data_IF_916007673506
#
_entry.id   IF_916007673506
#
_cell.length_a   1.000
_cell.length_b   1.000
_cell.length_c   1.000
_cell.angle_alpha   90.00
_cell.angle_beta   90.00
_cell.angle_gamma   90.00
#
_symmetry.space_group_name_H-M   'P 1'
#
loop_
_entity.id
_entity.type
_entity.pdbx_description
1 polymer ?
#
# COMPACT_ATOMS: atom_id res chain seq x y z
N UNK A 1 -13.90 -9.72 -9.06
CA UNK A 1 -14.15 -8.20 -8.96
C UNK A 1 -12.78 -7.92 -9.44
N UNK A 2 -12.43 -6.58 -9.58
CA UNK A 2 -10.91 -5.88 -10.25
C UNK A 2 -11.16 -4.55 -9.15
N UNK A 3 -10.41 -3.82 -9.26
CA UNK A 3 -9.65 -2.43 -8.34
C UNK A 3 -8.63 -1.81 -9.29
N UNK A 4 -8.87 -0.29 -8.87
CA UNK A 4 -7.76 0.25 -9.52
C UNK A 4 -6.44 -0.29 -9.30
N UNK A 5 -5.68 -0.27 -10.41
CA UNK A 5 -4.44 -0.56 -10.28
C UNK A 5 -3.41 -0.01 -9.84
N UNK A 6 -2.23 -0.22 -10.25
CA UNK A 6 -1.12 0.56 -9.54
C UNK A 6 -0.87 0.62 -8.11
N UNK A 7 -1.70 0.00 -6.94
CA UNK A 7 -1.87 0.54 -6.04
C UNK A 7 -2.58 1.22 -5.67
N UNK A 8 -3.54 1.90 -6.31
CA UNK A 8 -4.17 2.90 -6.26
C UNK A 8 -5.81 2.62 -6.03
N UNK A 9 -5.98 0.89 -5.54
CA UNK A 9 -7.05 0.39 -5.25
C UNK A 9 -6.60 0.22 -3.41
N UNK A 10 -5.32 -0.05 -3.08
CA UNK A 10 -4.76 -0.01 -1.35
C UNK A 10 -4.97 1.35 -0.89
N UNK A 11 -4.78 2.50 -1.71
CA UNK A 11 -4.65 3.67 -1.43
C UNK A 11 -6.40 4.18 -1.00
N UNK A 12 -7.30 4.32 -2.10
CA UNK A 12 -8.48 4.56 -1.33
C UNK A 12 -9.10 3.72 -0.25
N UNK A 13 -8.30 2.66 0.33
CA UNK A 13 -8.79 2.22 1.73
C UNK A 13 -8.12 3.46 2.79
N UNK A 14 -7.79 4.13 2.32
CA UNK A 14 -7.04 5.00 3.66
C UNK A 14 -8.21 6.24 4.19
N UNK A 15 -9.14 6.25 3.89
CA UNK A 15 -10.31 7.41 4.05
C UNK A 15 -10.66 6.35 5.26
N UNK A 16 -11.32 5.05 5.00
CA UNK A 16 -11.96 4.27 5.61
C UNK A 16 -11.11 4.03 7.15
N UNK A 17 -9.96 3.65 6.78
CA UNK A 17 -8.90 3.61 7.97
C UNK A 17 -8.59 4.52 8.38
N UNK A 18 -9.00 5.82 7.75
CA UNK A 18 -8.56 6.97 8.98
C UNK A 18 -9.67 7.33 9.92
N UNK A 19 -11.28 7.09 9.20
CA UNK A 19 -12.24 7.16 9.83
C UNK A 19 -12.51 5.81 11.09
N UNK A 20 -12.12 4.28 11.03
CA UNK A 20 -11.89 3.60 11.68
C UNK A 20 -10.88 3.70 12.97
N UNK A 21 -9.62 4.32 12.58
CA UNK A 21 -8.65 4.70 13.64
C UNK A 21 -9.49 5.83 14.92
N UNK A 22 -10.18 6.87 14.38
CA UNK A 22 -10.60 8.22 14.87
C UNK A 22 -11.82 7.54 16.29
N UNK A 23 -12.10 6.34 15.89
CA UNK A 23 -13.24 5.49 16.88
C UNK A 23 -12.44 4.87 18.07
N UNK A 24 -11.58 4.26 17.63
CA UNK A 24 -10.63 3.30 18.80
C UNK A 24 -9.89 4.17 19.69
N UNK A 25 -10.52 3.45 21.07
CA UNK A 25 -9.98 3.97 22.44
C UNK A 25 -8.64 3.65 22.88
N UNK A 26 -8.19 2.31 22.25
CA UNK A 26 -6.84 1.87 22.65
C UNK A 26 -5.86 2.35 21.65
N UNK A 27 -4.68 3.28 22.64
CA UNK A 27 -3.89 3.53 22.06
C UNK A 27 -2.81 2.48 21.33
N UNK A 28 -2.73 1.22 21.36
CA UNK A 28 -2.14 0.08 20.73
C UNK A 28 -2.52 -0.54 19.46
N UNK A 29 -3.92 -0.13 19.77
CA UNK A 29 -4.71 -0.52 18.41
C UNK A 29 -4.63 0.60 17.29
N UNK A 30 -4.76 1.82 17.46
CA UNK A 30 -4.69 3.23 16.97
C UNK A 30 -3.33 3.32 16.45
N UNK A 31 -2.49 2.90 16.86
CA UNK A 31 -0.97 2.86 16.20
C UNK A 31 -0.91 2.11 15.94
N UNK A 32 -1.33 0.68 15.79
CA UNK A 32 -1.06 -0.04 14.40
C UNK A 32 -2.02 0.20 13.41
N UNK A 33 -3.43 1.40 13.18
CA UNK A 33 -3.88 1.65 12.16
C UNK A 33 -2.71 2.38 11.76
N UNK A 34 -2.24 3.40 12.30
CA UNK A 34 -1.42 4.21 11.83
C UNK A 34 -0.12 3.66 10.58
N UNK A 35 0.25 2.70 11.57
CA UNK A 35 1.44 1.91 10.54
C UNK A 35 1.04 1.74 9.27
N UNK A 36 -0.48 0.82 9.12
CA UNK A 36 -1.32 0.63 8.16
C UNK A 36 -1.49 1.45 7.35
N UNK A 37 -1.44 2.64 7.65
CA UNK A 37 -2.15 4.12 7.03
C UNK A 37 -1.09 4.26 6.26
N UNK A 38 0.28 3.90 6.60
CA UNK A 38 1.69 4.46 6.30
C UNK A 38 1.91 3.30 5.02
N UNK A 39 1.60 2.05 5.23
CA UNK A 39 1.98 1.30 4.85
C UNK A 39 1.24 0.50 2.84
N UNK A 40 0.01 1.07 3.40
CA UNK A 40 -1.33 1.56 2.06
C UNK A 40 -0.70 2.03 0.90
N UNK A 41 -0.15 3.08 1.32
CA UNK A 41 0.65 4.37 0.59
C UNK A 41 2.02 3.62 -0.48
N UNK A 42 2.51 2.93 0.33
CA UNK A 42 4.22 2.47 -0.08
C UNK A 42 4.34 1.46 -1.56
N UNK A 43 3.29 1.07 -1.69
CA UNK A 43 3.70 0.49 -3.30
C UNK A 43 3.10 1.16 -4.17
N UNK A 44 2.14 2.27 -4.70
CA UNK A 44 1.89 3.02 -5.38
C UNK A 44 3.38 4.55 -5.18
N UNK A 45 3.16 4.83 -4.01
CA UNK A 45 4.91 5.69 -3.73
C UNK A 45 6.14 5.28 -4.64
N UNK A 46 6.48 3.40 -4.35
CA UNK A 46 7.57 3.34 -4.94
C UNK A 46 7.18 3.37 -6.62
N UNK A 47 6.19 2.70 -7.14
CA UNK A 47 6.14 3.00 -8.52
C UNK A 47 6.19 4.23 -9.00
N UNK A 48 5.83 5.60 -8.26
CA UNK A 48 5.73 6.78 -8.77
C UNK A 48 7.73 7.00 -8.62
N UNK A 49 8.21 6.91 -7.84
CA UNK A 49 9.49 6.84 -7.45
C UNK A 49 9.94 6.50 -8.59
N UNK A 50 9.78 4.88 -8.58
CA UNK A 50 10.39 4.29 -9.87
C UNK A 50 10.34 4.96 -11.44
N UNK A 51 9.25 6.00 -11.24
CA UNK A 51 9.29 6.40 -12.75
C UNK A 51 9.54 8.27 -12.39
N UNK A 52 10.80 8.23 -11.46
CA UNK A 52 10.57 9.79 -11.39
C UNK A 52 9.62 10.49 -11.35
N UNK A 53 9.12 10.42 -10.82
CA UNK A 53 7.39 11.11 -10.54
C UNK A 53 6.85 12.18 -8.86
N UNK A 54 6.56 13.17 -9.20
CA UNK A 54 6.47 13.74 -7.73
C UNK A 54 5.24 13.34 -7.22
N UNK A 55 5.41 12.53 -6.32
CA UNK A 55 4.25 11.93 -5.47
C UNK A 55 3.37 11.97 -4.80
N UNK A 56 3.75 13.34 -4.24
CA UNK A 56 2.82 14.47 -3.41
C UNK A 56 2.27 15.12 -4.33
N UNK A 57 1.99 15.66 -5.50
CA UNK A 57 1.64 16.20 -6.73
C UNK A 57 0.51 15.07 -6.77
N UNK A 58 0.78 13.79 -7.05
CA UNK A 58 -0.03 12.66 -7.75
C UNK A 58 -0.73 12.40 -6.96
N UNK A 59 -0.79 11.86 -5.57
CA UNK A 59 -1.50 11.79 -4.73
C UNK A 59 -2.49 12.77 -4.18
N UNK A 60 -2.29 14.04 -4.15
CA UNK A 60 -3.55 14.92 -3.76
C UNK A 60 -4.12 15.40 -4.87
N UNK A 61 -4.36 14.43 -6.38
CA UNK A 61 -4.84 14.71 -7.64
C UNK A 61 -5.73 13.23 -7.28
N UNK A 62 -5.13 11.95 -6.84
CA UNK A 62 -6.03 10.98 -6.76
C UNK A 62 -7.25 10.99 -5.57
N UNK A 63 -8.09 12.28 -5.47
CA UNK A 63 -9.43 12.10 -4.48
C UNK A 63 -10.60 11.37 -4.69
N UNK A 64 -10.31 10.66 -5.65
CA UNK A 64 -12.24 9.85 -6.06
C UNK A 64 -11.51 8.53 -6.15
N UNK A 65 -12.21 7.69 -5.72
CA UNK A 65 -12.19 6.22 -5.84
C UNK A 65 -12.33 5.47 -6.96
N UNK A 66 -12.26 5.84 -7.73
CA UNK A 66 -12.44 5.48 -9.67
C UNK A 66 -11.64 6.02 -10.65
N UNK A 67 -10.73 7.21 -9.80
CA UNK A 67 -9.61 7.78 -10.70
C UNK A 67 -8.74 7.31 -10.44
N UNK A 68 -7.56 6.28 -11.60
CA UNK A 68 -6.40 5.96 -11.71
C UNK A 68 -5.18 6.98 -12.53
N UNK A 69 -3.97 6.53 -11.99
CA UNK A 69 -2.83 7.12 -12.49
C UNK A 69 -2.32 6.50 -13.54
N UNK A 70 -2.42 6.60 -14.71
CA UNK A 70 -1.44 5.72 -15.88
C UNK A 70 0.09 6.33 -16.13
N UNK A 71 1.06 5.53 -15.14
CA UNK A 71 2.57 6.19 -14.85
C UNK A 71 3.02 6.51 -16.48
N UNK A 72 2.69 4.99 -17.46
CA UNK A 72 3.04 5.35 -18.61
C UNK A 72 3.07 6.51 -19.06
N UNK A 73 1.28 6.67 -19.65
CA UNK A 73 1.01 7.82 -20.42
C UNK A 73 0.91 9.19 -19.99
N UNK A 74 1.46 9.10 -18.40
CA UNK A 74 1.53 10.16 -17.37
C UNK A 74 -0.72 10.74 -17.58
N UNK A 75 -1.59 9.93 -17.78
CA UNK A 75 -2.38 10.55 -17.58
C UNK A 75 -3.29 10.00 -16.48
N UNK A 76 -4.53 10.98 -15.79
CA UNK A 76 -5.53 10.41 -14.91
C UNK A 76 -6.51 10.22 -15.50
N UNK A 77 -7.16 9.08 -15.04
CA UNK A 77 -8.74 8.72 -16.02
C UNK A 77 -9.20 7.48 -15.32
N UNK A 78 -10.50 7.10 -15.55
CA UNK A 78 -11.48 6.08 -15.00
C UNK A 78 -10.38 4.77 -15.01
N UNK A 79 -9.86 4.38 -14.23
CA UNK A 79 -9.47 2.95 -14.23
C UNK A 79 -9.79 1.74 -15.37
N UNK A 80 -10.90 1.63 -15.62
CA UNK A 80 -11.55 0.65 -16.76
C UNK A 80 -11.32 1.60 -18.05
N UNK A 81 -11.27 2.49 -18.24
CA UNK A 81 -11.19 3.17 -19.48
C UNK A 81 -9.39 3.32 -19.94
N UNK A 82 -9.11 3.26 -19.01
CA UNK A 82 -7.22 3.63 -18.93
C UNK A 82 -6.54 1.97 -19.13
N UNK A 83 -7.73 1.02 -18.66
CA UNK A 83 -6.99 -0.07 -18.62
C UNK A 83 -6.11 -0.50 -17.57
N UNK A 84 -5.87 0.00 -16.62
CA UNK A 84 -5.09 0.10 -15.17
C UNK A 84 -5.81 -0.50 -14.18
N UNK A 85 -5.77 -1.91 -14.11
CA UNK A 85 -6.77 -2.82 -12.94
C UNK A 85 -6.00 -3.79 -12.40
N UNK A 86 -6.38 -3.79 -11.44
CA UNK A 86 -5.55 -5.45 -10.37
C UNK A 86 -7.02 -6.18 -10.19
N UNK A 87 -6.93 -7.42 -10.00
CA UNK A 87 -7.96 -8.70 -9.71
C UNK A 87 -7.80 -8.13 -8.07
N UNK A 88 -8.98 -8.26 -7.67
CA UNK A 88 -9.34 -7.47 -5.97
C UNK A 88 -8.54 -8.97 -4.95
N UNK A 89 -8.60 -10.47 -5.58
CA UNK A 89 -8.25 -11.41 -5.13
C UNK A 89 -6.72 -11.68 -4.48
N UNK A 90 -5.87 -10.44 -5.11
CA UNK A 90 -4.79 -10.55 -5.99
C UNK A 90 -3.87 -9.69 -4.51
N UNK A 91 -5.00 -8.75 -4.67
CA UNK A 91 -4.50 -7.23 -3.53
C UNK A 91 -4.83 -7.88 -2.02
N UNK A 92 -5.98 -8.46 -2.08
CA UNK A 92 -6.64 -8.94 -0.72
C UNK A 92 -5.30 -10.12 0.02
N UNK A 93 -5.28 -11.17 -0.78
CA UNK A 93 -4.34 -12.43 -0.54
C UNK A 93 -2.80 -11.12 -0.51
N UNK A 94 -2.38 -10.41 -0.85
CA UNK A 94 -1.00 -9.43 -0.62
C UNK A 94 -1.16 -8.94 0.74
N UNK A 95 -2.35 -8.77 0.90
CA UNK A 95 -2.43 -7.75 2.54
C UNK A 95 -2.58 -8.73 3.53
N UNK A 96 -3.17 -10.12 3.22
CA UNK A 96 -3.01 -10.81 4.26
C UNK A 96 -1.85 -11.51 4.92
N UNK A 97 -1.09 -11.55 3.61
CA UNK A 97 0.31 -12.39 3.58
C UNK A 97 0.97 -11.29 4.46
N UNK A 98 1.41 -10.78 3.81
CA UNK A 98 2.29 -9.16 4.19
C UNK A 98 1.77 -8.69 5.82
N UNK A 99 0.47 -8.87 6.54
CA UNK A 99 -0.10 -8.65 7.62
C UNK A 99 0.77 -9.81 8.76
N UNK A 100 0.11 -11.47 8.17
CA UNK A 100 0.63 -12.05 8.83
C UNK A 100 2.00 -12.28 9.31
N UNK A 101 2.97 -12.47 7.84
CA UNK A 101 4.35 -12.41 7.63
C UNK A 101 4.72 -10.84 9.09
N UNK A 102 4.43 -9.49 8.82
CA UNK A 102 4.78 -8.63 10.12
C UNK A 102 4.63 -8.86 11.34
N UNK A 103 3.05 -9.68 11.41
CA UNK A 103 2.80 -9.98 12.94
C UNK A 103 3.83 -11.01 13.36
N UNK A 104 4.41 -12.34 12.44
CA UNK A 104 5.36 -12.92 13.08
C UNK A 104 6.52 -12.29 13.44
N UNK A 105 7.36 -11.47 12.63
CA UNK A 105 8.35 -10.67 12.56
C UNK A 105 8.51 -9.90 13.92
N UNK A 106 7.48 -9.14 14.27
CA UNK A 106 7.08 -8.76 15.42
C UNK A 106 6.98 -9.41 17.07
N UNK A 107 6.41 -10.76 16.60
CA UNK A 107 6.61 -11.57 18.35
C UNK A 107 7.87 -12.06 18.32
N UNK A 108 8.56 -12.18 17.50
CA UNK A 108 10.55 -12.52 17.62
C UNK A 108 11.15 -11.61 18.65
N UNK A 109 11.57 -12.37 19.70
CA UNK A 109 12.29 -11.65 20.47
C UNK A 109 14.00 -11.82 19.92
N UNK A 110 14.30 -12.20 19.34
CA UNK A 110 15.70 -12.41 18.25
C UNK A 110 15.45 -12.96 17.08
N UNK A 111 16.69 -13.01 15.95
CA UNK A 111 17.15 -13.29 14.97
C UNK A 111 18.68 -13.72 14.75
N UNK A 112 18.26 -15.26 14.55
CA UNK A 112 20.11 -15.83 14.65
C UNK A 112 20.41 -15.83 12.85
N UNK A 113 21.46 -15.32 12.22
CA UNK A 113 21.86 -15.22 11.03
C UNK A 113 23.10 -15.74 11.00
N UNK A 114 23.23 -16.98 9.88
CA UNK A 114 24.68 -17.25 9.52
C UNK A 114 25.33 -15.92 8.83
N UNK A 115 26.51 -15.71 9.10
CA UNK A 115 27.29 -14.73 8.96
C UNK A 115 28.19 -15.60 7.29
N UNK A 116 28.33 -15.28 6.14
CA UNK A 116 29.06 -15.97 4.66
C UNK A 116 30.48 -15.38 5.44
N UNK A 117 31.25 -16.50 6.06
CA UNK A 117 32.53 -16.07 5.72
C UNK A 117 32.94 -16.44 4.61
N UNK A 118 33.30 -14.81 4.19
CA UNK A 118 34.03 -14.86 2.76
C UNK A 118 34.91 -16.08 3.06
N UNK A 119 35.21 -16.68 1.61
CA UNK A 119 36.29 -17.62 1.75
C UNK A 119 37.61 -16.86 0.85
N UNK A 120 38.67 -16.47 1.18
CA UNK A 120 39.33 -15.80 0.69
C UNK A 120 40.15 -17.10 -0.70
#
# INVERSE_FOLDING_TARGET
>A
GVLPGCGVGLLNCRSDLSAKKDTIKDLSVAAGIEVMLRSIEAPFRQILKNSNKNEEKIINKLKSSNVCYDVRKNLFGDFFEIGVIDPHKVIRCAIENATSAAVMLLSVGCCMINAKTKQE
#
